data_IF_416485384970
#
_entry.id   IF_416485384970
#
_cell.length_a   1.000
_cell.length_b   1.000
_cell.length_c   1.000
_cell.angle_alpha   90.00
_cell.angle_beta   90.00
_cell.angle_gamma   90.00
#
_symmetry.space_group_name_H-M   'P 1'
#
loop_
_entity.id
_entity.type
_entity.pdbx_description
1 polymer ?
#
# COMPACT_ATOMS: atom_id res chain seq x y z
N UNK A 3 21.70 10.16 9.65
CA UNK A 3 20.94 10.13 10.90
C UNK A 3 19.59 10.82 10.75
N UNK A 4 19.41 11.53 9.64
CA UNK A 4 18.18 12.29 9.42
C UNK A 4 17.83 12.13 7.95
N UNK A 5 18.77 11.59 7.17
CA UNK A 5 18.66 11.54 5.72
C UNK A 5 18.69 10.08 5.24
N UNK A 6 17.90 9.24 5.91
CA UNK A 6 17.82 7.82 5.60
C UNK A 6 16.55 7.57 4.79
N UNK A 7 16.72 7.17 3.54
CA UNK A 7 15.59 6.85 2.67
C UNK A 7 15.25 5.38 2.83
N UNK A 8 14.31 5.09 3.71
CA UNK A 8 13.88 3.72 3.93
C UNK A 8 12.68 3.66 4.84
N UNK A 9 12.00 2.52 4.81
CA UNK A 9 10.81 2.30 5.62
C UNK A 9 11.23 1.72 6.96
N UNK A 10 10.47 2.05 8.00
CA UNK A 10 10.74 1.58 9.36
C UNK A 10 9.68 0.64 9.89
N UNK A 11 8.40 0.97 9.71
CA UNK A 11 7.31 0.13 10.18
C UNK A 11 6.22 0.08 9.12
N UNK A 12 5.70 -1.11 8.86
CA UNK A 12 4.59 -1.31 7.93
C UNK A 12 3.50 -2.01 8.72
N UNK A 13 2.59 -1.23 9.30
CA UNK A 13 1.51 -1.77 10.12
C UNK A 13 0.28 -1.94 9.23
N UNK A 14 -0.05 -3.18 8.91
CA UNK A 14 -1.16 -3.51 8.03
C UNK A 14 -2.25 -4.16 8.87
N UNK A 15 -3.49 -3.69 8.70
CA UNK A 15 -4.65 -4.24 9.40
C UNK A 15 -5.54 -4.90 8.35
N UNK A 16 -5.51 -6.23 8.29
CA UNK A 16 -6.34 -6.96 7.35
C UNK A 16 -7.74 -7.17 7.92
N UNK A 17 -8.74 -7.05 7.06
CA UNK A 17 -10.11 -7.41 7.41
C UNK A 17 -10.72 -8.15 6.23
N UNK A 18 -11.26 -9.33 6.49
CA UNK A 18 -11.83 -10.15 5.43
C UNK A 18 -13.06 -9.47 4.86
N UNK A 19 -13.14 -9.38 3.53
CA UNK A 19 -14.27 -8.73 2.89
C UNK A 19 -15.59 -9.44 3.17
N UNK A 20 -15.55 -10.75 3.42
CA UNK A 20 -16.77 -11.52 3.63
C UNK A 20 -17.11 -11.65 5.11
N UNK A 21 -16.19 -12.21 5.90
CA UNK A 21 -16.45 -12.45 7.31
C UNK A 21 -16.29 -11.21 8.17
N UNK A 22 -15.68 -10.14 7.64
CA UNK A 22 -15.43 -8.91 8.39
C UNK A 22 -14.63 -9.19 9.66
N UNK A 23 -13.64 -10.08 9.55
CA UNK A 23 -12.76 -10.41 10.67
C UNK A 23 -11.52 -9.54 10.58
N UNK A 24 -11.37 -8.61 11.53
CA UNK A 24 -10.27 -7.66 11.52
C UNK A 24 -9.06 -8.31 12.18
N UNK A 25 -8.02 -8.56 11.39
CA UNK A 25 -6.76 -9.11 11.88
C UNK A 25 -5.70 -8.05 11.68
N UNK A 26 -5.13 -7.56 12.78
CA UNK A 26 -4.12 -6.54 12.73
C UNK A 26 -4.23 -5.54 13.87
N UNK A 27 -3.33 -4.55 13.90
CA UNK A 27 -2.22 -4.31 12.96
C UNK A 27 -1.05 -5.27 13.18
N UNK A 28 -0.39 -5.68 12.10
CA UNK A 28 0.71 -6.64 12.15
C UNK A 28 1.89 -6.04 11.40
N UNK A 29 2.98 -5.77 12.11
CA UNK A 29 4.16 -5.20 11.47
C UNK A 29 4.74 -6.17 10.45
N UNK A 30 5.25 -5.61 9.35
CA UNK A 30 5.78 -6.40 8.26
C UNK A 30 7.20 -5.96 7.94
N UNK A 31 7.96 -6.87 7.34
CA UNK A 31 9.35 -6.63 6.98
C UNK A 31 9.49 -6.64 5.47
N UNK A 32 10.36 -5.77 4.96
CA UNK A 32 10.59 -5.73 3.52
C UNK A 32 11.40 -6.95 3.08
N UNK A 33 11.10 -7.52 1.92
CA UNK A 33 11.87 -8.68 1.45
C UNK A 33 13.17 -8.32 0.76
N UNK A 34 13.33 -7.09 0.30
CA UNK A 34 14.53 -6.68 -0.41
C UNK A 34 14.73 -5.18 -0.17
N UNK A 35 15.58 -4.56 -0.99
CA UNK A 35 15.90 -3.15 -0.85
C UNK A 35 14.93 -2.24 -1.60
N UNK A 36 13.98 -2.79 -2.35
CA UNK A 36 13.01 -1.98 -3.06
C UNK A 36 11.97 -1.42 -2.09
N UNK A 37 11.73 -0.12 -2.18
CA UNK A 37 10.83 0.60 -1.28
C UNK A 37 9.43 0.66 -1.85
N UNK A 38 8.41 0.78 -0.99
CA UNK A 38 7.03 0.88 -1.49
C UNK A 38 6.83 2.17 -2.27
N UNK A 39 6.23 2.05 -3.45
CA UNK A 39 5.89 3.20 -4.26
C UNK A 39 4.50 3.70 -3.92
N UNK A 40 4.29 5.00 -4.09
CA UNK A 40 3.04 5.64 -3.71
C UNK A 40 2.55 6.54 -4.83
N UNK A 41 1.26 6.88 -4.76
CA UNK A 41 0.68 7.90 -5.64
C UNK A 41 -0.50 8.50 -4.89
N UNK A 42 -0.28 9.66 -4.26
CA UNK A 42 -1.31 10.23 -3.40
C UNK A 42 -2.45 10.85 -4.20
N UNK A 43 -2.13 11.48 -5.33
CA UNK A 43 -3.15 12.18 -6.11
C UNK A 43 -4.16 11.19 -6.68
N UNK A 44 -5.44 11.48 -6.49
CA UNK A 44 -6.53 10.63 -6.95
C UNK A 44 -7.08 11.07 -8.30
N UNK A 45 -6.48 12.08 -8.93
CA UNK A 45 -6.89 12.55 -10.24
C UNK A 45 -5.72 12.38 -11.20
N UNK A 46 -5.88 11.50 -12.19
CA UNK A 46 -4.82 11.21 -13.15
C UNK A 46 -5.02 12.08 -14.38
N UNK A 47 -4.13 13.04 -14.58
CA UNK A 47 -4.20 13.89 -15.75
C UNK A 47 -3.73 13.13 -16.99
N UNK A 48 -4.18 13.60 -18.15
CA UNK A 48 -3.80 13.03 -19.43
C UNK A 48 -3.36 14.14 -20.36
N UNK A 49 -2.42 13.82 -21.24
CA UNK A 49 -1.84 14.82 -22.13
C UNK A 49 -2.79 15.15 -23.27
N UNK A 50 -2.99 16.45 -23.51
CA UNK A 50 -3.77 16.92 -24.65
C UNK A 50 -2.96 17.94 -25.44
N UNK A 51 -3.59 18.61 -26.39
CA UNK A 51 -2.89 19.56 -27.23
C UNK A 51 -2.50 20.81 -26.45
N UNK A 52 -1.43 21.46 -26.93
CA UNK A 52 -0.93 22.78 -26.48
C UNK A 52 -1.17 23.03 -25.00
N UNK A 53 -0.68 22.12 -24.17
CA UNK A 53 -0.59 22.34 -22.74
C UNK A 53 -1.85 22.07 -21.95
N UNK A 54 -2.92 21.62 -22.58
CA UNK A 54 -4.15 21.31 -21.87
C UNK A 54 -4.12 19.86 -21.38
N UNK A 55 -4.84 19.61 -20.29
CA UNK A 55 -4.92 18.28 -19.70
C UNK A 55 -6.38 17.98 -19.37
N UNK A 56 -6.67 16.69 -19.22
CA UNK A 56 -8.01 16.21 -18.90
C UNK A 56 -7.97 15.61 -17.49
N UNK A 57 -8.46 16.38 -16.52
CA UNK A 57 -8.52 15.91 -15.14
C UNK A 57 -9.56 14.81 -15.02
N UNK A 58 -9.11 13.57 -14.92
CA UNK A 58 -9.99 12.41 -14.82
C UNK A 58 -9.82 11.77 -13.45
N UNK A 59 -10.92 11.31 -12.88
CA UNK A 59 -10.88 10.68 -11.57
C UNK A 59 -10.18 9.32 -11.65
N UNK A 60 -9.36 9.03 -10.64
CA UNK A 60 -8.63 7.78 -10.58
C UNK A 60 -8.43 7.41 -9.12
N UNK A 61 -7.51 6.48 -8.87
CA UNK A 61 -7.27 5.96 -7.53
C UNK A 61 -5.90 6.38 -7.02
N UNK A 62 -5.68 6.13 -5.73
CA UNK A 62 -4.40 6.40 -5.08
C UNK A 62 -3.65 5.07 -4.95
N UNK A 63 -2.97 4.70 -6.03
CA UNK A 63 -2.27 3.43 -6.09
C UNK A 63 -1.10 3.41 -5.10
N UNK A 64 -0.87 2.24 -4.51
CA UNK A 64 0.25 2.04 -3.60
C UNK A 64 0.77 0.62 -3.76
N UNK A 65 2.01 0.48 -4.23
CA UNK A 65 2.64 -0.82 -4.42
C UNK A 65 3.51 -1.12 -3.21
N UNK A 66 3.08 -2.07 -2.39
CA UNK A 66 3.73 -2.37 -1.11
C UNK A 66 4.25 -3.80 -1.09
N UNK A 67 5.53 -4.03 -1.35
CA UNK A 67 6.09 -5.38 -1.21
C UNK A 67 6.51 -5.64 0.23
N UNK A 68 5.97 -6.70 0.82
CA UNK A 68 6.25 -7.05 2.20
C UNK A 68 6.47 -8.55 2.31
N UNK A 69 7.16 -8.96 3.38
CA UNK A 69 7.29 -10.37 3.71
C UNK A 69 6.01 -10.83 4.38
N UNK A 70 5.38 -11.86 3.82
CA UNK A 70 4.12 -12.35 4.35
C UNK A 70 4.32 -12.90 5.76
N UNK A 71 3.44 -12.50 6.67
CA UNK A 71 3.51 -12.95 8.05
C UNK A 71 2.94 -14.36 8.14
N UNK A 72 3.69 -15.27 8.79
CA UNK A 72 3.27 -16.66 8.87
C UNK A 72 1.94 -16.84 9.59
N UNK A 73 1.56 -15.89 10.45
CA UNK A 73 0.30 -15.98 11.15
C UNK A 73 -0.89 -15.61 10.28
N UNK A 74 -0.66 -15.03 9.11
CA UNK A 74 -1.71 -14.53 8.23
C UNK A 74 -1.76 -15.41 6.99
N UNK A 75 -2.93 -15.87 6.57
CA UNK A 75 -3.01 -16.63 5.32
C UNK A 75 -2.58 -15.79 4.13
N UNK A 76 -1.98 -16.45 3.14
CA UNK A 76 -1.48 -15.75 1.97
C UNK A 76 -2.59 -15.13 1.14
N UNK A 77 -3.82 -15.63 1.27
CA UNK A 77 -4.93 -15.10 0.49
C UNK A 77 -5.20 -13.64 0.82
N UNK A 78 -4.98 -13.23 2.07
CA UNK A 78 -5.27 -11.86 2.48
C UNK A 78 -4.40 -10.85 1.76
N UNK A 79 -3.26 -11.27 1.22
CA UNK A 79 -2.37 -10.38 0.49
C UNK A 79 -2.70 -10.32 -0.99
N UNK A 80 -3.76 -10.98 -1.43
CA UNK A 80 -4.05 -11.13 -2.85
C UNK A 80 -5.52 -10.85 -3.14
N UNK A 81 -6.09 -9.85 -2.46
CA UNK A 81 -7.42 -9.37 -2.75
C UNK A 81 -8.52 -9.98 -1.90
N UNK A 82 -8.23 -11.07 -1.19
CA UNK A 82 -9.26 -11.73 -0.40
C UNK A 82 -9.68 -10.94 0.83
N UNK A 83 -8.97 -9.87 1.18
CA UNK A 83 -9.30 -9.10 2.37
C UNK A 83 -8.84 -7.66 2.18
N UNK A 84 -9.60 -6.73 2.76
CA UNK A 84 -9.21 -5.33 2.73
C UNK A 84 -7.97 -5.12 3.60
N UNK A 85 -7.11 -4.20 3.17
CA UNK A 85 -5.87 -3.89 3.87
C UNK A 85 -5.91 -2.44 4.32
N UNK A 86 -5.50 -2.21 5.57
CA UNK A 86 -5.38 -0.87 6.14
C UNK A 86 -3.89 -0.65 6.42
N UNK A 87 -3.18 -0.15 5.42
CA UNK A 87 -1.72 -0.06 5.46
C UNK A 87 -1.32 1.26 6.10
N UNK A 88 -0.28 1.21 6.94
CA UNK A 88 0.20 2.38 7.67
C UNK A 88 1.73 2.31 7.66
N UNK A 89 2.34 2.95 6.67
CA UNK A 89 3.78 2.89 6.45
C UNK A 89 4.43 4.15 6.98
N UNK A 90 5.42 3.99 7.85
CA UNK A 90 6.20 5.09 8.40
C UNK A 90 7.64 4.93 7.93
N UNK A 91 8.14 5.93 7.21
CA UNK A 91 9.50 5.87 6.69
C UNK A 91 10.50 6.31 7.76
N UNK A 92 11.78 6.25 7.41
CA UNK A 92 12.84 6.58 8.36
C UNK A 92 12.96 8.09 8.58
N UNK A 93 12.52 8.90 7.63
CA UNK A 93 12.64 10.35 7.73
C UNK A 93 11.40 11.00 8.33
N UNK A 94 10.52 10.21 8.95
CA UNK A 94 9.33 10.72 9.59
C UNK A 94 8.07 10.67 8.75
N UNK A 95 8.20 10.42 7.45
CA UNK A 95 7.03 10.37 6.58
C UNK A 95 6.16 9.17 6.93
N UNK A 96 4.91 9.44 7.28
CA UNK A 96 3.94 8.41 7.64
C UNK A 96 2.70 8.61 6.78
N UNK A 97 2.32 7.57 6.04
CA UNK A 97 1.18 7.63 5.12
C UNK A 97 0.19 6.54 5.49
N UNK A 98 -0.99 6.94 5.94
CA UNK A 98 -2.03 6.00 6.35
C UNK A 98 -2.97 5.75 5.17
N UNK A 99 -3.13 4.49 4.80
CA UNK A 99 -4.08 4.08 3.77
C UNK A 99 -5.20 3.29 4.43
N UNK A 100 -6.44 3.63 4.10
CA UNK A 100 -7.61 3.02 4.72
C UNK A 100 -8.50 2.38 3.67
N UNK A 101 -8.99 1.19 3.98
CA UNK A 101 -9.94 0.46 3.13
C UNK A 101 -9.38 0.24 1.73
N UNK A 102 -8.12 -0.18 1.66
CA UNK A 102 -7.53 -0.53 0.38
C UNK A 102 -8.03 -1.87 -0.12
N UNK A 103 -7.66 -2.17 -1.36
CA UNK A 103 -8.08 -3.42 -1.99
C UNK A 103 -7.05 -3.82 -3.03
N UNK A 104 -6.42 -4.98 -2.83
CA UNK A 104 -5.45 -5.48 -3.80
C UNK A 104 -6.18 -5.81 -5.10
N UNK A 105 -5.83 -5.10 -6.17
CA UNK A 105 -6.59 -5.18 -7.41
C UNK A 105 -6.04 -6.25 -8.35
N UNK A 106 -4.72 -6.37 -8.45
CA UNK A 106 -4.08 -7.29 -9.39
C UNK A 106 -3.17 -8.23 -8.60
N UNK A 107 -3.73 -9.31 -8.04
CA UNK A 107 -2.91 -10.26 -7.28
C UNK A 107 -1.99 -11.04 -8.21
N UNK A 108 -0.69 -10.98 -7.95
CA UNK A 108 0.30 -11.72 -8.69
C UNK A 108 0.83 -12.87 -7.84
N UNK A 109 1.43 -13.85 -8.52
CA UNK A 109 1.92 -15.04 -7.83
C UNK A 109 3.05 -14.69 -6.87
N UNK A 110 2.98 -15.24 -5.66
CA UNK A 110 3.99 -15.06 -4.64
C UNK A 110 4.54 -16.42 -4.23
N UNK A 111 5.85 -16.49 -4.01
CA UNK A 111 6.52 -17.74 -3.70
C UNK A 111 6.27 -18.22 -2.27
N UNK A 112 5.33 -17.60 -1.55
CA UNK A 112 4.97 -18.01 -0.21
C UNK A 112 5.55 -17.15 0.89
N UNK A 113 6.60 -16.38 0.59
CA UNK A 113 7.20 -15.49 1.58
C UNK A 113 7.09 -14.03 1.20
N UNK A 114 7.53 -13.66 0.00
CA UNK A 114 7.55 -12.27 -0.44
C UNK A 114 6.36 -12.01 -1.35
N UNK A 115 5.40 -11.24 -0.86
CA UNK A 115 4.23 -10.84 -1.64
C UNK A 115 4.40 -9.40 -2.07
N UNK A 116 3.75 -9.03 -3.17
CA UNK A 116 3.74 -7.66 -3.66
C UNK A 116 2.29 -7.25 -3.89
N UNK A 117 1.82 -6.28 -3.11
CA UNK A 117 0.45 -5.80 -3.23
C UNK A 117 0.40 -4.58 -4.12
N UNK A 118 -0.62 -4.52 -4.97
CA UNK A 118 -0.95 -3.33 -5.74
C UNK A 118 -2.23 -2.77 -5.13
N UNK A 119 -2.07 -1.97 -4.09
CA UNK A 119 -3.19 -1.51 -3.29
C UNK A 119 -3.84 -0.29 -3.94
N UNK A 120 -5.16 -0.24 -3.86
CA UNK A 120 -5.96 0.84 -4.43
C UNK A 120 -6.89 1.38 -3.35
N UNK A 121 -6.85 2.69 -3.14
CA UNK A 121 -7.70 3.33 -2.15
C UNK A 121 -8.11 4.71 -2.66
N UNK A 122 -9.19 5.23 -2.09
CA UNK A 122 -9.70 6.53 -2.53
C UNK A 122 -8.76 7.66 -2.16
N UNK A 123 -7.99 7.51 -1.08
CA UNK A 123 -7.10 8.56 -0.63
C UNK A 123 -5.93 7.95 0.13
N UNK A 124 -4.78 8.60 0.05
CA UNK A 124 -3.60 8.23 0.82
C UNK A 124 -3.17 9.46 1.61
N UNK A 125 -3.25 9.36 2.94
CA UNK A 125 -2.87 10.45 3.81
C UNK A 125 -1.34 10.53 3.85
N UNK A 126 -0.82 11.59 4.47
CA UNK A 126 0.62 11.77 4.59
C UNK A 126 0.91 12.65 5.79
N UNK A 127 1.80 12.19 6.67
CA UNK A 127 2.14 12.97 7.85
C UNK A 127 3.02 14.16 7.50
N UNK A 128 4.01 13.95 6.61
CA UNK A 128 4.90 14.99 6.12
C UNK A 128 5.54 15.76 7.27
N UNK A 129 6.52 15.17 7.96
CA UNK A 129 7.18 15.71 9.16
C UNK A 129 7.64 17.16 8.99
#
# INVERSE_FOLDING_TARGET
MACNKQNGVKNILITFTDCDTQEVIGPISHEQPDDTLPTYKNCAWTNTALTNGYVQRSASNATMTLPVVRDLRVPLAFYQGCAQVDVQVEKFDGTVMTLTEGAVVEPEESDGRSVTMNIVASEIDELLPPGSLAAA
#
